data_IF_590561310588
#
_entry.id   IF_590561310588
#
_cell.length_a   1.000
_cell.length_b   1.000
_cell.length_c   1.000
_cell.angle_alpha   90.00
_cell.angle_beta   90.00
_cell.angle_gamma   90.00
#
_symmetry.space_group_name_H-M   'P 1'
#
loop_
_entity.id
_entity.type
_entity.pdbx_description
1 polymer ?
#
# COMPACT_ATOMS: atom_id res chain seq x y z
N UNK A 1 -4.51 14.66 11.83
CA UNK A 1 -3.29 13.61 11.97
C UNK A 1 -2.45 14.88 13.35
N UNK A 2 -2.16 16.48 13.00
CA UNK A 2 -1.34 17.43 14.00
C UNK A 2 -2.05 17.16 15.59
N UNK A 3 -3.33 17.32 15.25
CA UNK A 3 -3.42 17.18 16.73
C UNK A 3 -3.04 16.26 17.43
N UNK A 4 -3.27 15.01 16.88
CA UNK A 4 -2.57 13.62 17.38
C UNK A 4 -1.29 13.55 17.73
N UNK A 5 -0.37 13.94 16.82
CA UNK A 5 0.57 14.71 17.28
C UNK A 5 1.45 15.21 18.31
N UNK A 6 0.45 16.50 18.48
CA UNK A 6 0.66 17.69 19.49
C UNK A 6 0.43 16.61 20.47
N UNK A 7 -1.04 15.97 20.71
CA UNK A 7 -1.27 15.59 22.21
C UNK A 7 -0.76 14.54 22.38
N UNK A 8 -0.04 13.70 21.66
CA UNK A 8 0.96 12.77 21.59
C UNK A 8 2.78 13.35 22.10
N UNK A 9 3.17 14.29 21.38
CA UNK A 9 3.84 15.04 21.90
C UNK A 9 4.23 16.13 23.46
N UNK A 10 3.07 16.19 23.77
CA UNK A 10 2.54 16.39 25.03
C UNK A 10 2.57 15.56 26.20
N UNK A 11 2.04 14.78 25.45
CA UNK A 11 2.26 12.95 26.75
C UNK A 11 3.81 12.51 26.99
N UNK A 12 4.66 12.90 26.48
CA UNK A 12 5.90 12.19 25.43
C UNK A 12 6.04 10.83 25.36
N UNK A 13 4.85 10.95 24.21
CA UNK A 13 4.69 9.21 23.47
C UNK A 13 4.99 9.67 22.14
N UNK A 14 4.73 8.18 21.63
CA UNK A 14 5.04 8.59 20.04
C UNK A 14 3.65 7.61 19.32
N UNK A 15 3.70 8.43 18.03
CA UNK A 15 2.14 7.57 17.45
C UNK A 15 3.11 6.72 15.59
N UNK A 16 2.61 5.89 15.68
CA UNK A 16 3.17 4.92 14.26
C UNK A 16 2.15 5.96 13.05
N UNK A 17 1.85 5.45 12.15
CA UNK A 17 1.07 5.81 11.21
C UNK A 17 1.34 4.63 9.47
N UNK A 18 0.54 5.13 8.65
CA UNK A 18 0.00 4.57 6.99
C UNK A 18 0.84 5.54 6.36
N UNK A 19 1.27 5.08 5.21
CA UNK A 19 1.86 6.30 4.31
C UNK A 19 1.32 5.19 3.15
N UNK A 20 0.48 5.91 1.79
CA UNK A 20 0.21 5.50 0.87
C UNK A 20 1.34 6.37 -0.42
N UNK A 21 1.84 5.30 -1.06
CA UNK A 21 2.36 5.34 -2.50
C UNK A 21 1.79 5.08 -3.66
N UNK A 22 1.76 6.13 -4.32
CA UNK A 22 1.19 6.11 -5.97
C UNK A 22 2.13 5.73 -6.84
N UNK A 23 2.83 5.18 -7.56
CA UNK A 23 3.23 5.22 -9.04
C UNK A 23 2.45 5.18 -9.97
N UNK A 24 2.43 6.09 -10.54
CA UNK A 24 1.68 6.98 -12.13
C UNK A 24 2.58 6.50 -13.08
N UNK A 25 1.36 6.76 -14.50
CA UNK A 25 1.97 6.23 -15.98
C UNK A 25 2.66 5.01 -15.80
N UNK A 26 1.83 3.89 -14.78
CA UNK A 26 2.98 2.17 -14.81
C UNK A 26 2.80 1.65 -16.42
N UNK A 27 3.92 1.13 -16.91
CA UNK A 27 3.46 0.50 -18.12
C UNK A 27 2.94 -1.24 -17.38
N UNK A 28 1.95 -1.50 -18.32
CA UNK A 28 1.53 -2.92 -18.26
C UNK A 28 2.93 -4.16 -18.54
N UNK A 29 2.60 -5.25 -18.00
CA UNK A 29 3.76 -6.55 -17.71
C UNK A 29 5.14 -6.81 -16.79
N UNK A 30 4.88 -5.27 -15.68
CA UNK A 30 5.98 -5.70 -15.05
C UNK A 30 6.03 -6.78 -13.62
N UNK A 31 6.80 -7.67 -13.13
CA UNK A 31 6.70 -8.81 -12.72
C UNK A 31 6.43 -9.89 -13.36
N UNK A 32 6.63 -11.06 -12.56
CA UNK A 32 5.95 -12.22 -12.94
C UNK A 32 4.84 -12.68 -11.82
N UNK A 33 4.14 -13.52 -12.81
CA UNK A 33 2.99 -14.25 -12.23
C UNK A 33 2.77 -15.33 -11.43
N UNK A 34 4.26 -15.99 -11.17
CA UNK A 34 4.77 -16.80 -10.45
C UNK A 34 5.93 -16.53 -9.45
N UNK A 35 6.36 -16.76 -8.34
CA UNK A 35 7.00 -16.50 -7.37
C UNK A 35 7.61 -15.30 -6.98
N UNK A 36 8.20 -14.30 -8.52
CA UNK A 36 8.69 -12.81 -8.34
C UNK A 36 7.65 -12.07 -8.61
N UNK A 37 6.39 -12.38 -7.86
CA UNK A 37 5.44 -11.06 -8.41
C UNK A 37 5.70 -10.02 -7.47
N UNK A 38 5.29 -9.02 -8.65
CA UNK A 38 5.71 -7.31 -8.05
C UNK A 38 5.29 -7.16 -6.76
N UNK A 39 4.00 -7.08 -6.37
CA UNK A 39 3.34 -7.19 -5.11
C UNK A 39 4.18 -7.68 -3.87
N UNK A 40 4.51 -8.83 -4.44
CA UNK A 40 5.74 -9.70 -3.41
C UNK A 40 6.79 -8.91 -3.58
N UNK A 41 7.79 -8.75 -4.49
CA UNK A 41 9.10 -8.08 -4.17
C UNK A 41 8.31 -6.59 -3.51
N UNK A 42 7.51 -5.87 -4.10
CA UNK A 42 7.30 -4.13 -3.23
C UNK A 42 7.31 -4.80 -1.81
N UNK A 43 6.28 -5.83 -1.54
CA UNK A 43 6.16 -6.04 0.03
C UNK A 43 7.52 -6.51 0.58
N UNK A 44 8.36 -7.28 0.06
CA UNK A 44 9.72 -7.46 0.26
C UNK A 44 10.61 -6.14 0.79
N UNK A 45 10.57 -5.53 0.12
CA UNK A 45 11.49 -4.11 -0.04
C UNK A 45 10.87 -3.10 0.65
N UNK A 46 9.72 -2.89 1.06
CA UNK A 46 9.03 -2.12 1.96
C UNK A 46 9.03 -2.32 3.05
N UNK A 47 8.55 -3.95 3.47
CA UNK A 47 8.70 -4.42 5.05
C UNK A 47 10.42 -4.12 5.43
N UNK A 48 11.52 -4.84 4.93
CA UNK A 48 12.97 -4.34 5.17
C UNK A 48 13.52 -2.97 5.73
N UNK A 49 11.88 -1.69 5.92
CA UNK A 49 12.24 -0.68 6.12
C UNK A 49 12.19 -0.80 7.44
N UNK A 50 12.74 -0.12 8.31
CA UNK A 50 13.23 0.40 9.54
C UNK A 50 11.40 0.61 10.36
N UNK A 51 10.63 -0.17 11.18
CA UNK A 51 9.62 0.20 11.68
C UNK A 51 8.47 -0.20 11.11
N UNK A 52 8.50 -0.72 9.30
CA UNK A 52 7.54 -1.45 8.88
C UNK A 52 6.64 -2.27 9.33
N UNK A 53 5.81 -2.69 9.35
CA UNK A 53 4.67 -4.05 9.83
C UNK A 53 3.34 -4.51 9.52
N UNK A 54 3.23 -3.12 8.26
CA UNK A 54 2.20 -3.95 7.39
C UNK A 54 2.78 -3.56 6.22
N UNK A 55 2.10 -4.51 5.17
CA UNK A 55 1.89 -3.34 3.44
C UNK A 55 0.97 -4.15 2.78
N UNK A 56 0.10 -2.86 2.00
CA UNK A 56 -0.98 -3.59 1.38
C UNK A 56 -0.64 -2.70 0.06
N UNK A 57 -1.56 -3.33 -0.75
CA UNK A 57 -1.99 -2.82 -2.63
C UNK A 57 -3.25 -3.19 -2.78
N UNK A 58 -3.65 -1.74 -3.33
CA UNK A 58 -5.05 -1.40 -3.96
C UNK A 58 -5.88 -1.35 -2.70
N UNK A 59 -7.16 -1.91 -2.81
CA UNK A 59 -7.77 -2.18 -1.58
C UNK A 59 -7.18 -2.56 -0.14
N UNK A 60 -5.87 -3.23 0.00
CA UNK A 60 -5.48 -4.03 0.66
C UNK A 60 -6.46 -5.16 1.59
N UNK A 61 -6.43 -5.07 3.12
CA UNK A 61 -7.19 -5.66 4.25
C UNK A 61 -8.50 -5.60 3.70
N UNK A 62 -8.97 -4.07 2.87
CA UNK A 62 -10.53 -3.49 3.11
C UNK A 62 -11.36 -4.89 1.57
N UNK A 63 -10.18 -5.36 1.12
CA UNK A 63 -10.73 -6.08 -0.06
C UNK A 63 -11.09 -7.42 0.76
N UNK A 64 -10.14 -7.78 1.45
CA UNK A 64 -10.95 -9.43 2.29
C UNK A 64 -12.17 -9.81 2.84
N UNK A 65 -12.59 -7.88 2.67
CA UNK A 65 -14.22 -8.05 3.33
C UNK A 65 -15.23 -8.04 2.03
N UNK A 66 -14.90 -7.43 0.93
CA UNK A 66 -16.08 -7.67 -0.19
C UNK A 66 -15.96 -8.89 -0.77
N UNK A 67 -16.87 -9.32 -1.68
CA UNK A 67 -17.04 -10.37 -2.50
C UNK A 67 -16.37 -9.71 -3.54
N UNK A 68 -16.39 -11.21 -4.83
CA UNK A 68 -15.62 -10.72 -5.50
C UNK A 68 -15.89 -10.34 -7.05
N UNK A 69 -17.40 -9.81 -6.85
CA UNK A 69 -18.10 -9.41 -7.47
C UNK A 69 -18.13 -7.35 -7.80
N UNK A 70 -17.51 -7.26 -5.76
CA UNK A 70 -17.25 -6.02 -5.37
C UNK A 70 -15.99 -5.33 -5.85
N UNK A 71 -15.13 -6.20 -5.51
CA UNK A 71 -13.57 -6.16 -5.72
C UNK A 71 -13.24 -6.26 -6.87
N UNK A 72 -13.61 -6.75 -7.94
CA UNK A 72 -12.92 -7.08 -9.65
C UNK A 72 -12.94 -5.79 -10.19
N UNK A 73 -12.08 -5.89 -10.49
CA UNK A 73 -12.18 -3.94 -12.13
C UNK A 73 -12.36 -4.90 -13.36
N UNK A 74 -13.73 -4.66 -13.78
CA UNK A 74 -13.93 -4.95 -14.98
C UNK A 74 -12.93 -3.99 -15.75
N UNK A 75 -12.31 -4.91 -16.83
CA UNK A 75 -11.85 -4.56 -18.15
C UNK A 75 -12.75 -3.05 -19.22
N UNK A 76 -12.75 -2.37 -19.54
CA UNK A 76 -13.31 -1.07 -20.27
C UNK A 76 -12.40 -0.93 -21.39
N UNK A 77 -12.81 -0.20 -22.48
CA UNK A 77 -11.84 0.87 -23.45
C UNK A 77 -11.07 1.99 -22.88
N UNK A 78 -10.14 2.02 -22.70
CA UNK A 78 -9.26 3.15 -22.47
C UNK A 78 -9.55 4.32 -23.44
N UNK A 79 -9.02 5.37 -23.26
CA UNK A 79 -8.54 6.54 -24.20
C UNK A 79 -8.20 6.68 -24.63
N UNK A 80 -7.19 6.07 -24.65
CA UNK A 80 -5.85 5.46 -26.06
C UNK A 80 -6.34 4.26 -26.62
N UNK A 81 -7.41 3.56 -26.45
CA UNK A 81 -7.84 2.70 -26.84
C UNK A 81 -6.97 1.29 -26.62
N UNK A 82 -6.80 1.57 -25.51
CA UNK A 82 -5.98 0.02 -24.71
C UNK A 82 -6.98 -0.34 -23.44
N UNK A 83 -7.01 -1.02 -23.21
CA UNK A 83 -7.58 -1.63 -22.37
C UNK A 83 -7.42 -1.31 -20.42
N UNK A 84 -8.32 -0.44 -20.06
CA UNK A 84 -8.13 0.10 -18.65
C UNK A 84 -9.00 -0.80 -17.45
N UNK A 85 -8.95 -0.40 -16.46
CA UNK A 85 -10.19 -0.99 -15.62
C UNK A 85 -10.95 0.16 -15.15
N UNK A 86 -12.60 -0.50 -14.83
CA UNK A 86 -13.07 0.41 -14.26
C UNK A 86 -13.00 1.08 -12.57
N UNK A 87 -12.45 0.53 -12.25
CA UNK A 87 -11.86 0.70 -10.19
C UNK A 87 -10.75 0.24 -10.41
N UNK A 88 -9.76 0.35 -9.84
CA UNK A 88 -8.55 0.13 -9.02
C UNK A 88 -8.45 -0.32 -7.80
N UNK A 89 -9.21 -1.74 -7.62
CA UNK A 89 -9.15 -2.37 -6.08
C UNK A 89 -7.54 -3.23 -6.30
N UNK A 90 -7.55 -3.60 -7.30
CA UNK A 90 -6.18 -4.06 -7.69
C UNK A 90 -5.11 -3.34 -7.10
N UNK A 91 -5.19 -2.11 -7.35
CA UNK A 91 -4.03 -1.51 -6.73
C UNK A 91 -2.84 -1.26 -8.40
N UNK A 92 -3.14 -1.55 -9.54
CA UNK A 92 -2.70 -1.40 -10.33
C UNK A 92 -1.41 -2.61 -10.63
N UNK A 93 -1.76 -3.87 -9.66
CA UNK A 93 -1.02 -5.08 -9.91
C UNK A 93 -2.48 -6.28 -9.88
N UNK A 94 -2.49 -7.42 -11.14
CA UNK A 94 -3.16 -8.20 -10.94
C UNK A 94 -2.20 -9.67 -11.80
N UNK A 95 -2.51 -10.71 -10.77
CA UNK A 95 -1.80 -11.66 -10.69
C UNK A 95 -0.58 -11.73 -10.99
N UNK A 96 0.05 -10.53 -10.18
CA UNK A 96 1.86 -10.63 -9.83
C UNK A 96 1.98 -9.56 -11.05
N UNK A 97 1.52 -9.36 -12.04
CA UNK A 97 1.75 -8.14 -12.79
C UNK A 97 1.17 -6.84 -12.73
N UNK A 98 1.63 -5.57 -13.22
CA UNK A 98 1.82 -5.04 -13.28
C UNK A 98 0.14 -4.63 -14.38
N UNK A 99 -1.11 -3.89 -14.48
CA UNK A 99 -2.10 -3.99 -15.09
C UNK A 99 -1.81 -2.70 -16.10
N UNK A 100 -1.59 -1.69 -16.21
CA UNK A 100 -1.34 -0.50 -16.65
C UNK A 100 -1.77 0.72 -16.00
N UNK A 101 -2.67 0.41 -14.71
CA UNK A 101 -3.37 1.24 -13.75
C UNK A 101 -2.37 2.22 -12.85
N UNK A 102 -2.57 3.02 -11.95
CA UNK A 102 -1.68 3.81 -10.76
C UNK A 102 -1.26 2.18 -10.28
N UNK A 103 -0.08 2.39 -9.99
CA UNK A 103 0.41 1.53 -8.63
C UNK A 103 -0.09 1.86 -7.26
N UNK A 104 -0.77 1.72 -6.51
CA UNK A 104 -1.19 1.97 -5.52
C UNK A 104 -1.21 0.84 -4.21
N UNK A 105 0.09 1.49 -3.20
CA UNK A 105 1.05 0.67 -2.41
C UNK A 105 0.40 1.50 -0.66
N UNK A 106 0.18 0.69 0.30
CA UNK A 106 0.58 1.01 1.20
C UNK A 106 1.05 0.63 2.58
N UNK A 107 2.19 1.26 3.43
CA UNK A 107 2.48 0.89 4.27
C UNK A 107 2.70 1.37 5.62
N UNK A 108 2.38 0.39 6.67
CA UNK A 108 2.42 0.59 7.59
C UNK A 108 3.32 0.59 8.59
N UNK A 109 3.57 1.56 9.31
CA UNK A 109 4.98 1.79 10.59
C UNK A 109 4.62 1.73 11.98
N UNK A 110 5.16 1.07 13.04
CA UNK A 110 5.01 1.27 14.13
C UNK A 110 5.59 2.62 14.53
N UNK A 111 5.20 2.94 15.99
CA UNK A 111 6.22 3.70 16.79
C UNK A 111 7.33 3.59 16.98
N UNK A 112 8.65 4.38 16.92
CA UNK A 112 9.72 4.15 17.68
C UNK A 112 9.69 3.77 18.94
N UNK A 113 10.74 2.82 19.34
CA UNK A 113 10.45 2.36 20.30
C UNK A 113 10.74 2.88 21.74
N UNK A 114 11.01 3.85 21.77
CA UNK A 114 11.94 5.32 22.68
C UNK A 114 11.34 5.47 22.90
N UNK A 115 10.32 6.06 23.78
CA UNK A 115 9.49 6.63 25.06
C UNK A 115 10.27 7.46 25.67
N UNK A 116 10.04 8.79 25.59
CA UNK A 116 11.00 10.37 26.18
C UNK A 116 10.71 10.01 27.80
N UNK A 117 10.61 9.47 28.32
CA UNK A 117 10.20 9.44 29.91
C UNK A 117 11.04 8.09 30.49
N UNK A 118 10.91 6.74 29.11
CA UNK A 118 12.02 5.96 29.59
C UNK A 118 13.70 6.07 29.91
N UNK A 119 13.55 7.05 29.17
CA UNK A 119 15.26 7.88 29.52
C UNK A 119 15.62 8.69 30.93
N UNK A 120 14.97 8.59 31.47
CA UNK A 120 14.99 9.33 32.96
C UNK A 120 15.39 8.20 34.23
N UNK A 121 15.93 7.29 33.71
CA UNK A 121 16.57 6.08 35.03
C UNK A 121 18.17 6.05 34.20
#
# INVERSE_FOLDING_TARGET
MTTAIEAARKDGNSLGGAVTCVARNMVAGLGEPVFDKLDADLAKALMSLPAAKGFEIGSGFAGTLMTGREHNDPFVPGSDGRPATSTNNSGGVQGGISNGEDLVMRVGFNQPRQLLQLKKL
#
